data_IF_456986665005
#
_entry.id   IF_456986665005
#
_cell.length_a   1.000
_cell.length_b   1.000
_cell.length_c   1.000
_cell.angle_alpha   90.00
_cell.angle_beta   90.00
_cell.angle_gamma   90.00
#
_symmetry.space_group_name_H-M   'P 1'
#
loop_
_entity.id
_entity.type
_entity.pdbx_description
1 polymer ?
#
# COMPACT_ATOMS: atom_id res chain seq x y z
N UNK A 1 0.36 23.76 3.61
CA UNK A 1 0.32 22.48 3.00
C UNK A 1 1.69 22.41 2.17
N UNK A 2 2.75 21.69 2.32
CA UNK A 2 3.93 21.34 2.17
C UNK A 2 4.12 21.62 0.48
N UNK A 3 4.74 22.03 -0.07
CA UNK A 3 5.17 22.38 -1.70
C UNK A 3 5.39 20.66 -2.25
N UNK A 4 6.52 20.20 -1.49
CA UNK A 4 7.15 18.59 -1.72
C UNK A 4 5.65 17.82 -1.65
N UNK A 5 4.94 17.55 -1.06
CA UNK A 5 3.73 16.74 -0.79
C UNK A 5 3.07 16.96 -1.59
N UNK A 6 2.45 18.58 -1.79
CA UNK A 6 1.54 18.36 -3.58
C UNK A 6 2.40 18.40 -4.40
N UNK A 7 3.16 18.05 -4.99
CA UNK A 7 4.29 17.73 -5.96
C UNK A 7 4.06 16.47 -6.19
N UNK A 8 4.69 15.38 -4.70
CA UNK A 8 4.28 13.95 -4.64
C UNK A 8 3.34 14.11 -5.22
N UNK A 9 1.94 14.15 -4.81
CA UNK A 9 0.82 13.81 -5.44
C UNK A 9 0.02 13.73 -6.74
N UNK A 10 0.87 15.06 -6.83
CA UNK A 10 0.77 15.39 -8.29
C UNK A 10 1.28 13.74 -9.36
N UNK A 11 2.43 13.79 -9.05
CA UNK A 11 3.44 12.71 -9.73
C UNK A 11 3.21 11.43 -9.45
N UNK A 12 2.48 10.63 -8.30
CA UNK A 12 1.71 9.76 -8.16
C UNK A 12 0.32 9.40 -8.83
N UNK A 13 0.06 10.52 -9.19
CA UNK A 13 -1.68 10.45 -9.81
C UNK A 13 -1.29 9.91 -11.01
N UNK A 14 -2.33 8.49 -11.26
CA UNK A 14 -1.97 8.01 -12.89
C UNK A 14 -0.68 7.10 -13.38
N UNK A 15 -0.38 7.31 -14.47
CA UNK A 15 1.18 6.19 -15.08
C UNK A 15 1.83 6.58 -14.46
N UNK A 16 2.87 5.70 -13.64
CA UNK A 16 4.27 5.96 -13.09
C UNK A 16 5.22 5.94 -14.81
N UNK A 17 5.59 7.00 -15.15
CA UNK A 17 6.60 6.93 -16.55
C UNK A 17 7.28 8.89 -16.18
N UNK A 18 8.38 8.35 -17.11
CA UNK A 18 9.29 9.81 -16.92
C UNK A 18 8.14 11.10 -17.77
N UNK A 19 7.51 10.97 -19.02
CA UNK A 19 6.87 11.68 -19.72
C UNK A 19 5.43 11.87 -19.00
N UNK A 20 4.73 11.31 -18.71
CA UNK A 20 3.17 11.38 -17.81
C UNK A 20 3.49 11.73 -16.54
N UNK A 21 4.79 11.52 -15.40
CA UNK A 21 4.65 12.41 -14.17
C UNK A 21 5.04 14.07 -14.83
N UNK A 22 6.12 14.17 -15.96
CA UNK A 22 6.50 15.41 -16.29
C UNK A 22 5.22 16.41 -16.74
N UNK A 23 4.62 15.49 -17.78
CA UNK A 23 3.40 16.00 -18.15
C UNK A 23 2.39 16.36 -17.33
N UNK A 24 1.90 15.63 -15.99
CA UNK A 24 1.51 15.72 -14.83
C UNK A 24 1.43 17.10 -14.19
N UNK A 25 2.95 17.02 -14.09
CA UNK A 25 3.50 18.18 -13.30
C UNK A 25 3.49 19.38 -14.25
N UNK A 26 3.50 19.49 -15.64
CA UNK A 26 3.56 20.81 -16.24
C UNK A 26 1.87 21.41 -15.83
N UNK A 27 0.88 20.64 -16.13
CA UNK A 27 -0.47 20.71 -16.17
C UNK A 27 -0.81 21.23 -14.62
N UNK A 28 -0.43 20.76 -13.65
CA UNK A 28 -0.79 21.13 -12.12
C UNK A 28 -0.01 22.28 -11.99
N UNK A 29 1.00 22.61 -12.43
CA UNK A 29 1.77 24.24 -12.72
C UNK A 29 1.48 25.14 -13.65
N UNK A 30 0.19 24.73 -14.47
CA UNK A 30 -0.16 25.57 -15.56
C UNK A 30 0.85 25.85 -16.95
N UNK A 31 1.50 24.69 -16.77
CA UNK A 31 2.49 24.68 -18.41
C UNK A 31 2.18 23.83 -19.29
N UNK A 32 1.19 24.19 -20.36
CA UNK A 32 0.96 23.57 -21.59
C UNK A 32 1.83 22.95 -21.85
N UNK A 33 2.97 22.35 -21.83
CA UNK A 33 3.95 21.17 -21.69
C UNK A 33 5.42 21.49 -20.95
N UNK A 34 5.60 20.14 -20.63
CA UNK A 34 6.89 20.07 -19.97
C UNK A 34 7.90 21.26 -20.06
N UNK A 35 8.47 21.79 -19.02
CA UNK A 35 9.73 22.55 -19.31
C UNK A 35 10.97 21.44 -18.91
N UNK A 36 12.52 21.67 -19.72
CA UNK A 36 13.45 21.52 -19.04
C UNK A 36 13.61 20.42 -18.06
N UNK A 37 13.32 21.48 -17.13
CA UNK A 37 13.57 21.28 -15.71
C UNK A 37 12.69 20.27 -14.95
N UNK A 38 11.30 20.17 -15.94
CA UNK A 38 10.48 19.24 -15.43
C UNK A 38 10.62 17.80 -15.57
N UNK A 39 11.13 17.51 -17.02
CA UNK A 39 11.82 16.20 -17.15
C UNK A 39 12.70 15.85 -16.55
N UNK A 40 13.65 16.80 -16.37
CA UNK A 40 15.01 16.14 -15.40
C UNK A 40 14.52 15.56 -14.20
N UNK A 41 13.47 16.75 -13.78
CA UNK A 41 12.99 16.09 -12.15
C UNK A 41 12.48 14.55 -12.59
N UNK A 42 11.68 14.85 -13.22
CA UNK A 42 10.97 13.43 -13.47
C UNK A 42 12.11 12.39 -14.25
N UNK A 43 12.96 12.56 -14.54
CA UNK A 43 14.01 11.46 -15.13
C UNK A 43 14.69 11.34 -13.82
N UNK A 44 14.88 12.03 -12.66
CA UNK A 44 15.85 11.89 -11.42
C UNK A 44 15.02 11.13 -10.58
N UNK A 45 13.62 11.24 -10.45
CA UNK A 45 12.63 10.31 -9.36
C UNK A 45 12.49 9.30 -9.79
N UNK A 46 12.39 8.74 -11.19
CA UNK A 46 12.09 7.77 -11.83
C UNK A 46 13.63 6.74 -12.17
N UNK A 47 14.53 7.26 -12.14
CA UNK A 47 15.81 6.66 -12.11
C UNK A 47 16.60 6.17 -10.52
N UNK A 48 15.46 7.09 -9.23
CA UNK A 48 15.85 6.84 -8.22
C UNK A 48 14.91 5.46 -7.70
N UNK A 49 13.45 5.73 -8.31
CA UNK A 49 12.80 4.51 -7.70
C UNK A 49 12.13 3.30 -8.61
N UNK A 50 12.85 3.33 -9.72
CA UNK A 50 12.39 2.79 -10.80
C UNK A 50 11.73 2.65 -11.40
N UNK A 51 11.66 2.38 -12.90
CA UNK A 51 10.36 2.03 -13.59
C UNK A 51 9.82 0.98 -13.59
N UNK A 52 10.11 -0.35 -13.11
CA UNK A 52 9.67 -1.08 -13.24
C UNK A 52 9.18 -1.65 -12.07
N UNK A 53 9.48 -1.37 -10.75
CA UNK A 53 8.98 -1.22 -9.35
C UNK A 53 7.41 -0.43 -9.33
N UNK A 54 6.55 -1.21 -8.59
CA UNK A 54 5.77 0.12 -7.89
C UNK A 54 5.64 0.93 -7.45
N UNK A 55 5.53 2.02 -7.55
CA UNK A 55 5.64 3.97 -7.66
C UNK A 55 5.97 3.87 -5.80
N UNK A 56 6.70 4.74 -5.49
CA UNK A 56 7.21 5.28 -4.45
C UNK A 56 6.27 5.56 -3.43
N UNK A 57 5.55 5.44 -1.84
CA UNK A 57 4.72 5.72 -1.34
C UNK A 57 4.97 7.24 -1.23
N UNK A 58 3.88 7.80 -1.39
CA UNK A 58 4.25 9.41 -1.12
C UNK A 58 4.87 9.76 -0.23
N UNK A 59 5.03 9.55 1.11
CA UNK A 59 5.95 9.67 2.13
C UNK A 59 7.32 9.82 1.60
N UNK A 60 7.69 8.74 0.89
CA UNK A 60 9.10 8.22 0.34
C UNK A 60 9.54 9.57 -0.94
N UNK A 61 8.80 9.92 -1.28
CA UNK A 61 8.25 10.49 -2.74
C UNK A 61 8.43 12.14 -2.23
N UNK A 62 7.47 12.71 -1.37
CA UNK A 62 7.92 13.90 -0.40
C UNK A 62 9.36 13.99 0.42
N UNK A 63 9.50 12.77 1.27
CA UNK A 63 11.04 13.24 1.70
C UNK A 63 12.42 13.25 0.30
N UNK A 64 12.35 12.98 -0.42
CA UNK A 64 12.82 13.06 -1.80
C UNK A 64 13.13 14.45 -2.25
N UNK A 65 11.71 14.55 -2.53
CA UNK A 65 11.28 16.12 -2.78
C UNK A 65 11.86 17.66 -2.30
N UNK A 66 11.92 17.37 -0.77
CA UNK A 66 12.40 18.16 0.34
C UNK A 66 13.68 18.24 -0.14
N UNK A 67 15.06 17.06 -0.43
CA UNK A 67 16.44 17.10 -0.45
C UNK A 67 16.57 17.76 -1.83
N UNK A 68 16.13 17.56 -2.74
CA UNK A 68 15.99 17.91 -4.49
C UNK A 68 16.88 19.23 -4.38
N UNK A 69 17.20 19.34 -5.00
CA UNK A 69 18.28 20.82 -5.51
C UNK A 69 17.04 21.97 -6.17
N UNK A 70 16.44 21.23 -6.96
CA UNK A 70 15.68 21.62 -7.85
C UNK A 70 14.12 22.62 -6.85
N UNK A 71 12.90 21.53 -6.57
CA UNK A 71 12.43 21.83 -5.69
C UNK A 71 12.99 22.99 -4.21
N UNK A 72 14.11 22.92 -3.87
CA UNK A 72 14.45 23.66 -2.82
C UNK A 72 14.92 25.19 -3.44
N UNK A 73 14.87 24.85 -5.12
CA UNK A 73 15.17 26.34 -5.45
C UNK A 73 13.71 26.67 -5.65
N UNK A 74 12.98 26.24 -6.03
CA UNK A 74 11.40 26.45 -6.72
C UNK A 74 10.95 27.08 -4.83
N UNK A 75 11.03 26.10 -4.15
CA UNK A 75 10.64 26.66 -2.45
C UNK A 75 10.95 28.10 -2.40
N UNK A 76 12.75 28.81 -2.43
CA UNK A 76 12.98 29.75 -2.37
C UNK A 76 12.71 30.69 -2.90
N UNK A 77 12.03 30.63 -3.84
CA UNK A 77 11.98 31.65 -5.14
C UNK A 77 10.19 32.14 -4.98
N UNK A 78 9.51 31.54 -4.51
CA UNK A 78 7.83 31.35 -4.40
C UNK A 78 7.63 31.92 -2.81
N UNK A 79 6.79 32.26 -2.55
CA UNK A 79 6.59 32.79 -1.19
C UNK A 79 5.15 31.60 -0.83
N UNK A 80 5.43 30.62 -0.56
CA UNK A 80 4.25 29.55 -0.62
C UNK A 80 3.33 29.64 1.04
N UNK A 81 3.73 30.68 1.53
CA UNK A 81 2.62 31.59 2.73
C UNK A 81 2.03 32.32 2.18
N UNK A 82 1.83 33.11 1.50
CA UNK A 82 1.32 34.30 0.65
C UNK A 82 0.39 33.54 -0.53
N UNK A 83 -0.90 33.44 -0.49
CA UNK A 83 -1.95 33.43 -0.87
C UNK A 83 -2.13 34.01 -2.53
N UNK A 84 -1.19 35.43 -2.65
CA UNK A 84 -1.57 35.91 -3.64
C UNK A 84 -0.39 35.56 -4.69
N UNK A 85 0.80 34.95 -3.80
CA UNK A 85 1.97 35.06 -4.61
C UNK A 85 2.19 33.51 -4.97
N UNK A 86 1.14 32.37 -4.14
CA UNK A 86 1.08 30.71 -4.86
C UNK A 86 0.55 30.49 -5.98
N UNK A 87 1.48 29.68 -6.84
CA UNK A 87 1.06 29.24 -8.44
C UNK A 87 -0.27 28.74 -7.73
N UNK A 88 -1.09 28.45 -9.18
CA UNK A 88 -3.19 27.95 -9.27
C UNK A 88 -2.41 26.99 -9.16
N UNK A 89 -2.14 25.89 -7.94
CA UNK A 89 -1.87 24.21 -8.20
C UNK A 89 -3.16 23.84 -8.77
N UNK A 90 -3.14 23.46 -9.59
CA UNK A 90 -4.73 22.46 -10.10
C UNK A 90 -4.50 21.34 -9.67
N UNK A 91 -5.21 21.03 -8.60
CA UNK A 91 -4.96 19.50 -8.01
C UNK A 91 -6.77 18.79 -8.57
N UNK A 92 -7.60 19.56 -8.96
CA UNK A 92 -8.97 19.48 -9.69
C UNK A 92 -8.48 18.32 -10.73
N UNK A 93 -7.75 18.51 -11.71
CA UNK A 93 -7.60 17.92 -13.24
C UNK A 93 -6.98 16.68 -12.94
N UNK A 94 -6.37 16.48 -11.91
CA UNK A 94 -5.40 14.94 -11.77
C UNK A 94 -6.32 14.05 -12.11
N UNK A 95 -5.18 13.86 -13.12
CA UNK A 95 -5.61 11.55 -13.97
C UNK A 95 -6.55 11.04 -12.93
N UNK A 96 -7.33 10.18 -13.03
CA UNK A 96 -7.56 9.14 -11.68
C UNK A 96 -6.35 8.35 -11.52
N UNK A 97 -6.32 8.01 -9.75
CA UNK A 97 -5.83 6.82 -9.42
C UNK A 97 -5.10 5.38 -10.82
N UNK A 98 -4.22 4.87 -11.26
CA UNK A 98 -4.48 3.52 -11.73
C UNK A 98 -3.60 2.61 -10.85
N UNK A 99 -3.84 1.33 -11.28
CA UNK A 99 -3.33 0.28 -10.47
C UNK A 99 -2.15 0.45 -11.42
N UNK A 100 -0.83 0.06 -10.70
CA UNK A 100 0.50 -0.18 -11.01
C UNK A 100 1.22 -1.64 -10.40
N UNK A 101 1.29 -2.51 -10.83
CA UNK A 101 1.59 -3.41 -10.40
C UNK A 101 3.13 -3.70 -10.49
N UNK A 102 4.25 -4.45 -9.87
CA UNK A 102 5.08 -4.38 -9.84
C UNK A 102 5.14 -5.92 -11.08
N UNK A 103 6.10 -5.41 -11.36
CA UNK A 103 7.31 -7.02 -12.40
C UNK A 103 6.87 -8.18 -11.53
N UNK A 104 7.29 -8.48 -10.93
CA UNK A 104 7.02 -9.94 -10.30
C UNK A 104 5.49 -10.18 -10.05
N UNK A 105 4.17 -9.57 -10.45
CA UNK A 105 2.97 -9.56 -10.16
C UNK A 105 2.35 -8.89 -11.47
N UNK A 106 3.21 -8.77 -12.83
CA UNK A 106 2.05 -8.58 -14.06
C UNK A 106 1.53 -9.08 -14.45
N UNK A 107 2.01 -10.70 -14.14
CA UNK A 107 1.37 -11.88 -14.94
C UNK A 107 0.24 -11.96 -14.32
N UNK A 108 -0.36 -11.93 -13.16
CA UNK A 108 -1.18 -12.25 -12.72
C UNK A 108 -2.49 -11.16 -11.99
N UNK A 109 -1.87 -10.00 -12.79
CA UNK A 109 -2.87 -8.38 -12.51
C UNK A 109 -3.71 -8.72 -13.11
N UNK A 110 -4.05 -9.41 -14.37
CA UNK A 110 -5.27 -9.07 -14.41
C UNK A 110 -6.34 -10.08 -14.08
N UNK A 111 -5.94 -10.74 -13.23
CA UNK A 111 -7.01 -11.70 -12.13
C UNK A 111 -7.15 -10.74 -11.15
N UNK A 112 -6.79 -9.45 -10.84
CA UNK A 112 -7.18 -8.73 -9.78
C UNK A 112 -8.03 -7.47 -9.82
N UNK A 113 -8.64 -7.24 -9.15
CA UNK A 113 -9.95 -6.42 -9.09
C UNK A 113 -9.25 -5.20 -9.67
N UNK A 114 -9.85 -4.29 -10.50
CA UNK A 114 -9.12 -2.76 -10.52
C UNK A 114 -10.24 -2.06 -9.15
N UNK A 115 -8.91 -1.66 -8.30
CA UNK A 115 -9.64 -1.34 -7.11
C UNK A 115 -8.61 0.18 -7.28
N UNK A 116 -9.24 1.52 -7.85
CA UNK A 116 -8.73 2.37 -7.94
C UNK A 116 -8.59 3.46 -7.01
N UNK A 117 -9.73 3.36 -6.42
CA UNK A 117 -10.33 4.02 -5.17
C UNK A 117 -10.74 3.77 -4.14
N UNK A 118 -10.88 4.44 -3.02
CA UNK A 118 -11.52 4.06 -1.34
C UNK A 118 -13.22 4.00 -2.03
N UNK A 119 -13.45 4.78 -2.99
CA UNK A 119 -14.83 4.70 -3.29
C UNK A 119 -15.43 3.28 -4.04
N UNK A 120 -14.52 2.57 -4.72
CA UNK A 120 -14.56 1.57 -5.77
C UNK A 120 -14.37 0.05 -4.52
N UNK A 121 -13.42 -0.02 -3.61
CA UNK A 121 -12.97 -0.60 -3.02
C UNK A 121 -14.18 -1.04 -1.61
N UNK A 122 -15.11 0.07 -1.37
CA UNK A 122 -15.94 -0.11 -0.62
C UNK A 122 -17.10 -0.42 -1.36
N UNK A 123 -17.46 -0.44 -2.38
CA UNK A 123 -17.92 -0.75 -3.18
C UNK A 123 -18.53 -2.39 -3.45
N UNK A 124 -17.12 -2.57 -4.03
CA UNK A 124 -16.70 -3.90 -3.94
C UNK A 124 -16.76 -4.91 -2.89
N UNK A 125 -16.96 -4.17 -1.29
CA UNK A 125 -16.83 -5.04 -0.65
C UNK A 125 -18.01 -4.74 0.20
N UNK A 126 -19.23 -4.39 -0.69
CA UNK A 126 -20.49 -3.84 -0.27
C UNK A 126 -20.58 -3.13 0.84
N UNK A 127 -19.85 -2.14 1.05
CA UNK A 127 -19.71 -1.32 2.04
C UNK A 127 -19.65 0.44 1.70
N UNK A 128 -20.11 1.19 2.26
CA UNK A 128 -20.42 2.69 2.20
C UNK A 128 -18.52 3.13 2.69
N UNK A 129 -17.77 4.03 2.39
CA UNK A 129 -16.98 4.45 2.55
C UNK A 129 -16.11 4.81 3.66
N UNK A 130 -17.47 5.64 4.49
CA UNK A 130 -17.04 5.61 6.03
C UNK A 130 -17.46 4.48 7.26
N UNK A 131 -18.05 3.47 6.49
CA UNK A 131 -17.90 2.21 7.02
C UNK A 131 -16.57 1.33 6.62
N UNK A 132 -16.42 1.14 5.95
CA UNK A 132 -14.66 0.90 5.21
C UNK A 132 -13.47 1.43 6.44
N UNK A 133 -13.93 2.68 6.42
CA UNK A 133 -12.60 3.84 6.91
C UNK A 133 -12.95 3.07 8.65
N UNK A 134 -13.92 3.14 9.12
CA UNK A 134 -13.87 2.26 10.34
C UNK A 134 -13.31 0.76 9.98
N UNK A 135 -13.75 0.10 9.25
CA UNK A 135 -13.26 -1.10 9.37
C UNK A 135 -11.83 -1.07 9.26
N UNK A 136 -11.39 -0.65 8.45
CA UNK A 136 -9.78 -0.08 8.04
C UNK A 136 -8.96 0.13 9.40
N UNK A 137 -9.60 0.66 9.83
CA UNK A 137 -9.22 1.81 11.72
C UNK A 137 -7.62 2.12 11.23
N UNK A 138 -7.59 2.26 10.17
CA UNK A 138 -6.28 3.39 10.03
C UNK A 138 -6.23 4.07 11.50
N UNK A 139 -6.73 4.69 12.21
CA UNK A 139 -6.44 5.65 13.04
C UNK A 139 -6.21 4.87 14.19
N UNK A 140 -6.65 3.42 14.52
CA UNK A 140 -6.09 2.57 15.63
C UNK A 140 -7.12 2.73 16.97
N UNK A 141 -8.38 2.96 16.61
CA UNK A 141 -9.75 2.99 17.36
C UNK A 141 -9.86 1.60 18.31
N UNK A 142 -9.72 0.73 17.41
CA UNK A 142 -10.18 -0.88 17.84
C UNK A 142 -9.11 -0.96 19.05
N UNK A 143 -7.80 -0.50 19.26
CA UNK A 143 -6.75 -0.51 20.41
C UNK A 143 -7.03 0.47 21.52
N UNK A 144 -7.97 1.55 20.98
CA UNK A 144 -8.12 2.77 22.05
C UNK A 144 -9.43 2.80 23.09
N UNK A 145 -10.12 1.93 22.31
CA UNK A 145 -11.21 1.48 23.05
C UNK A 145 -11.70 0.19 23.80
N UNK A 146 -12.30 0.24 25.03
CA UNK A 146 -12.46 -0.88 26.26
C UNK A 146 -13.28 -2.16 25.38
N UNK A 147 -14.42 -1.22 25.23
CA UNK A 147 -15.96 -1.67 24.40
C UNK A 147 -16.49 -1.28 23.52
N UNK A 148 -17.55 -1.62 23.38
CA UNK A 148 -18.99 -0.97 22.28
C UNK A 148 -18.70 -1.45 20.67
N UNK A 149 -19.41 -0.67 19.88
CA UNK A 149 -19.26 -0.90 17.87
C UNK A 149 -17.87 -0.77 17.74
N UNK A 150 -17.37 -0.20 18.06
CA UNK A 150 -15.94 0.06 17.61
C UNK A 150 -14.70 -1.19 17.61
N UNK A 151 -15.33 -2.51 18.39
CA UNK A 151 -14.48 -3.82 18.36
C UNK A 151 -14.85 -4.20 17.47
N UNK A 152 -13.58 -4.76 16.88
CA UNK A 152 -13.88 -5.83 15.65
C UNK A 152 -13.79 -7.20 15.40
N UNK A 153 -13.17 -7.42 17.20
CA UNK A 153 -12.83 -8.75 16.97
C UNK A 153 -13.17 -8.90 18.60
N UNK A 154 -13.41 -10.34 19.01
CA UNK A 154 -13.95 -11.25 20.26
C UNK A 154 -12.48 -11.65 20.43
N UNK A 155 -12.05 -11.76 21.74
CA UNK A 155 -10.84 -12.35 22.26
C UNK A 155 -11.34 -13.34 23.45
N UNK A 156 -10.52 -14.66 23.32
CA UNK A 156 -10.45 -15.92 23.56
C UNK A 156 -8.95 -16.33 23.73
N UNK A 157 -8.82 -16.62 25.35
CA UNK A 157 -7.61 -16.94 26.20
C UNK A 157 -8.00 -18.67 26.32
N UNK A 158 -7.07 -19.32 25.13
CA UNK A 158 -7.02 -20.76 25.03
C UNK A 158 -5.81 -21.74 25.80
N UNK A 159 -5.82 -22.13 26.97
CA UNK A 159 -4.19 -23.03 27.46
C UNK A 159 -3.71 -23.77 26.31
N UNK A 160 -2.48 -23.18 25.86
CA UNK A 160 -1.74 -24.39 25.38
C UNK A 160 -1.39 -25.62 25.93
N UNK A 161 -0.58 -26.89 25.39
CA UNK A 161 -0.05 -28.24 26.69
C UNK A 161 0.96 -27.63 27.16
N UNK A 162 1.64 -26.41 26.57
CA UNK A 162 2.87 -26.31 27.49
C UNK A 162 2.65 -25.28 28.70
N UNK A 163 1.20 -25.39 29.15
CA UNK A 163 0.93 -24.33 30.01
C UNK A 163 0.52 -23.10 29.87
N UNK A 164 1.18 -22.61 28.63
CA UNK A 164 0.99 -20.99 28.14
C UNK A 164 -0.45 -20.55 27.42
N UNK A 165 -0.60 -19.45 27.50
CA UNK A 165 -1.76 -19.23 27.01
C UNK A 165 -1.56 -18.80 25.77
N UNK A 166 -3.12 -18.85 24.52
CA UNK A 166 -2.86 -18.51 23.63
C UNK A 166 -4.30 -17.70 23.20
N UNK A 167 -3.97 -16.14 23.00
CA UNK A 167 -4.81 -15.10 22.46
C UNK A 167 -5.35 -15.72 21.24
N UNK A 168 -6.65 -15.97 21.28
CA UNK A 168 -7.47 -16.12 20.09
C UNK A 168 -8.01 -14.86 19.80
N UNK A 169 -7.89 -13.78 18.25
CA UNK A 169 -8.52 -12.78 17.85
C UNK A 169 -9.46 -13.17 17.17
N UNK A 170 -10.85 -13.23 17.53
CA UNK A 170 -11.56 -13.67 16.41
C UNK A 170 -12.51 -12.34 15.49
N UNK A 171 -12.69 -12.40 13.78
CA UNK A 171 -13.07 -11.25 13.92
C UNK A 171 -14.33 -11.48 13.58
N UNK A 172 -15.55 -10.30 13.93
CA UNK A 172 -16.85 -10.51 14.03
C UNK A 172 -16.99 -10.82 12.50
N UNK A 173 -18.77 -10.99 11.96
CA UNK A 173 -18.72 -11.65 11.05
C UNK A 173 -18.80 -11.03 9.98
N UNK A 174 -19.05 -9.61 10.17
CA UNK A 174 -18.95 -8.61 8.66
C UNK A 174 -17.50 -8.37 8.56
N UNK A 175 -16.56 -8.31 9.59
CA UNK A 175 -15.06 -8.00 9.45
C UNK A 175 -14.77 -9.34 8.64
N UNK A 176 -15.19 -10.72 9.43
CA UNK A 176 -14.59 -11.74 8.47
C UNK A 176 -14.84 -12.38 6.88
N UNK A 177 -16.17 -11.99 6.59
CA UNK A 177 -16.71 -12.01 5.57
C UNK A 177 -15.35 -10.99 4.32
N UNK A 178 -14.89 -9.73 5.20
CA UNK A 178 -14.51 -8.88 4.11
C UNK A 178 -12.77 -9.38 3.91
N UNK A 179 -12.50 -9.71 4.95
CA UNK A 179 -10.63 -10.22 4.55
C UNK A 179 -10.93 -11.60 3.97
N UNK A 180 -11.76 -12.42 3.47
CA UNK A 180 -12.21 -14.01 3.07
C UNK A 180 -12.66 -13.19 1.70
N UNK A 181 -12.92 -12.13 1.27
CA UNK A 181 -13.36 -11.54 0.14
C UNK A 181 -11.98 -11.22 -0.61
N UNK A 182 -11.33 -10.50 -0.05
CA UNK A 182 -9.60 -10.15 0.11
C UNK A 182 -8.87 -11.23 -0.02
N UNK A 183 -9.03 -12.43 0.79
CA UNK A 183 -8.08 -13.55 0.64
C UNK A 183 -8.40 -14.37 -1.07
N UNK A 184 -9.57 -14.08 -1.35
CA UNK A 184 -10.36 -15.45 -2.26
C UNK A 184 -10.17 -14.49 -3.86
N UNK A 185 -10.35 -13.37 -3.94
CA UNK A 185 -10.23 -12.44 -4.77
C UNK A 185 -8.90 -11.90 -4.87
N UNK A 186 -8.00 -11.80 -4.35
CA UNK A 186 -6.83 -10.55 -4.24
C UNK A 186 -5.42 -11.71 -3.65
N UNK A 187 -5.67 -11.79 -2.56
CA UNK A 187 -4.15 -12.85 -1.96
C UNK A 187 -3.72 -14.29 -2.80
N UNK A 188 -4.87 -14.94 -2.84
CA UNK A 188 -5.15 -16.08 -3.73
C UNK A 188 -4.40 -15.83 -5.29
N UNK A 189 -4.23 -15.18 -5.61
CA UNK A 189 -3.50 -14.62 -7.13
C UNK A 189 -2.37 -13.83 -6.84
N UNK A 190 -1.92 -13.90 -6.00
CA UNK A 190 -0.61 -13.14 -5.41
C UNK A 190 0.33 -14.70 -5.56
N UNK A 191 2.02 -14.56 -6.12
CA UNK A 191 2.31 -15.66 -6.38
C UNK A 191 3.04 -15.64 -5.43
N UNK A 192 3.17 -16.80 -4.85
CA UNK A 192 4.24 -17.00 -3.40
C UNK A 192 5.29 -17.91 -3.77
N UNK A 193 6.59 -17.85 -2.91
CA UNK A 193 7.47 -17.96 -2.98
C UNK A 193 7.57 -19.70 -3.23
N UNK A 194 8.06 -21.04 -4.03
CA UNK A 194 7.96 -22.44 -4.39
C UNK A 194 8.36 -23.14 -3.02
N UNK A 195 9.13 -22.44 -2.15
CA UNK A 195 9.60 -23.31 -0.80
C UNK A 195 8.37 -23.04 0.12
N UNK A 196 7.95 -21.95 0.12
CA UNK A 196 6.44 -22.00 1.17
C UNK A 196 5.04 -22.54 0.71
N UNK A 197 5.15 -23.36 2.18
CA UNK A 197 4.02 -24.92 2.04
C UNK A 197 2.63 -24.15 3.31
N UNK A 198 3.14 -23.16 3.85
CA UNK A 198 1.77 -22.87 4.66
C UNK A 198 0.38 -22.11 4.19
N UNK A 199 -0.47 -22.92 4.20
CA UNK A 199 -1.77 -22.18 3.92
C UNK A 199 -2.22 -21.99 2.50
N UNK A 200 -1.38 -23.12 1.81
CA UNK A 200 -1.15 -22.77 0.34
C UNK A 200 -2.30 -24.15 -0.14
N UNK A 201 -3.54 -23.72 -1.41
CA UNK A 201 -4.08 -24.87 -2.18
C UNK A 201 -3.14 -26.10 -2.31
N UNK A 202 -2.92 -26.94 -2.11
CA UNK A 202 -2.64 -28.30 -2.79
C UNK A 202 -1.16 -28.66 -2.21
N UNK A 203 -0.68 -27.70 -0.62
CA UNK A 203 0.04 -27.80 -0.04
C UNK A 203 -0.06 -28.40 1.91
N UNK A 204 0.66 -28.82 2.10
CA UNK A 204 0.45 -29.58 3.23
C UNK A 204 1.82 -29.82 4.27
N UNK A 205 1.84 -29.90 5.37
CA UNK A 205 2.58 -29.84 6.48
C UNK A 205 3.52 -31.38 6.13
N UNK A 206 3.06 -32.57 5.67
CA UNK A 206 3.60 -33.29 4.87
C UNK A 206 4.86 -32.64 3.43
N UNK A 207 3.72 -31.97 2.75
CA UNK A 207 4.99 -31.55 1.62
C UNK A 207 5.76 -30.85 1.95
N UNK A 208 5.80 -29.71 2.86
CA UNK A 208 6.92 -29.26 3.92
C UNK A 208 7.99 -29.98 4.49
N UNK A 209 7.98 -31.28 5.02
CA UNK A 209 8.21 -32.31 5.69
C UNK A 209 9.75 -32.87 4.20
N UNK A 210 9.26 -33.10 3.53
CA UNK A 210 9.43 -34.26 2.34
C UNK A 210 11.26 -33.76 1.57
N UNK A 211 11.36 -32.53 1.56
CA UNK A 211 12.70 -31.97 0.96
C UNK A 211 13.38 -32.14 2.23
N UNK A 212 13.21 -32.23 3.63
CA UNK A 212 14.13 -32.43 5.00
C UNK A 212 14.68 -33.65 5.23
N UNK A 213 13.92 -34.68 4.27
CA UNK A 213 13.84 -36.28 4.66
C UNK A 213 15.30 -36.82 4.58
N UNK A 214 15.79 -37.57 5.68
CA UNK A 214 17.62 -37.97 4.94
C UNK A 214 18.57 -36.66 4.59
N UNK A 215 18.09 -35.41 5.13
CA UNK A 215 19.03 -34.62 4.94
C UNK A 215 19.99 -35.35 6.68
N UNK A 216 21.03 -34.98 6.75
CA UNK A 216 21.82 -35.05 7.66
C UNK A 216 21.92 -34.10 8.59
N UNK A 217 21.88 -32.94 8.25
CA UNK A 217 21.09 -31.84 9.20
C UNK A 217 19.95 -31.12 8.98
N UNK A 218 19.08 -30.64 9.77
CA UNK A 218 18.22 -29.48 9.77
C UNK A 218 18.04 -28.25 10.18
N UNK A 219 18.01 -27.15 9.70
CA UNK A 219 17.65 -26.03 10.85
C UNK A 219 16.39 -25.70 11.01
N UNK A 220 16.37 -25.79 12.39
CA UNK A 220 14.94 -25.00 12.71
C UNK A 220 14.93 -23.84 13.35
N UNK A 221 14.05 -22.64 12.66
CA UNK A 221 14.48 -21.27 13.17
C UNK A 221 12.49 -21.24 12.97
N UNK A 222 12.28 -20.43 14.34
CA UNK A 222 10.91 -19.92 14.77
C UNK A 222 10.89 -18.31 14.95
N UNK A 223 9.84 -17.71 14.50
CA UNK A 223 9.87 -16.34 14.99
C UNK A 223 8.63 -16.32 15.97
N UNK A 224 8.97 -15.31 16.69
CA UNK A 224 8.27 -15.02 18.19
C UNK A 224 7.37 -14.19 17.92
N UNK A 225 6.22 -14.24 18.57
CA UNK A 225 5.10 -13.48 18.14
C UNK A 225 5.23 -13.05 16.70
N UNK A 226 5.05 -13.62 15.60
CA UNK A 226 4.73 -13.90 13.99
C UNK A 226 3.60 -12.80 13.69
N UNK A 227 2.34 -12.53 14.41
CA UNK A 227 1.57 -11.81 13.75
C UNK A 227 1.57 -10.23 14.80
N UNK A 228 2.01 -10.17 15.70
CA UNK A 228 1.84 -8.81 15.77
C UNK A 228 3.38 -8.24 15.84
N UNK A 229 4.37 -9.06 15.45
CA UNK A 229 5.89 -8.68 15.13
C UNK A 229 5.38 -8.12 13.41
N UNK A 230 4.40 -8.47 12.81
CA UNK A 230 4.11 -7.53 11.32
C UNK A 230 3.69 -6.47 11.03
N UNK A 231 4.26 -5.14 11.19
CA UNK A 231 3.82 -3.61 10.85
C UNK A 231 2.69 -3.55 9.99
N UNK A 232 1.49 -2.66 10.22
CA UNK A 232 0.76 -2.11 9.06
C UNK A 232 1.65 -1.69 7.68
N UNK A 233 2.67 -0.68 7.63
CA UNK A 233 3.40 -0.60 6.89
C UNK A 233 4.29 -1.41 6.14
N UNK A 234 4.21 -2.74 6.50
CA UNK A 234 4.33 -4.01 5.50
C UNK A 234 3.48 -4.54 4.82
N UNK A 235 1.93 -4.81 5.44
CA UNK A 235 0.95 -5.24 4.62
C UNK A 235 0.54 -4.14 3.67
N UNK A 236 0.77 -2.65 4.13
CA UNK A 236 0.54 -1.73 2.82
C UNK A 236 1.39 -1.55 1.74
N UNK A 237 2.98 -1.88 2.28
CA UNK A 237 4.16 -2.26 0.83
C UNK A 237 3.82 -3.13 0.44
N UNK A 238 2.96 -4.75 0.92
CA UNK A 238 2.36 -5.75 0.07
C UNK A 238 1.37 -5.00 -1.19
N UNK A 239 0.26 -4.31 -0.70
CA UNK A 239 -0.86 -4.13 -1.58
C UNK A 239 -0.18 -2.93 -2.23
N UNK A 240 0.74 -2.64 -1.69
CA UNK A 240 1.18 -1.58 -3.26
C UNK A 240 2.31 -1.78 -3.85
N UNK A 241 3.01 -2.83 -3.70
CA UNK A 241 3.39 -4.01 -4.41
C UNK A 241 2.27 -4.58 -5.40
N UNK A 242 1.56 -5.06 -5.37
CA UNK A 242 0.48 -6.09 -6.02
C UNK A 242 0.15 -4.77 -6.76
N UNK A 243 0.14 -3.90 -6.50
CA UNK A 243 -0.28 -2.18 -8.04
C UNK A 243 -1.55 -1.56 -7.19
N UNK A 244 -2.29 -1.52 -5.89
CA UNK A 244 -3.23 -1.01 -5.62
C UNK A 244 -2.22 0.63 -5.12
N UNK A 245 -3.37 1.72 -5.51
CA UNK A 245 -2.84 2.95 -5.12
C UNK A 245 -2.63 3.06 -3.55
N UNK A 246 -2.12 3.95 -3.01
CA UNK A 246 -1.43 4.01 -1.36
C UNK A 246 -3.35 4.27 -0.80
N UNK A 247 -3.59 5.03 -1.08
CA UNK A 247 -5.38 5.56 -0.33
C UNK A 247 -6.10 3.70 -0.21
N UNK A 248 -6.09 2.91 -1.32
CA UNK A 248 -6.80 1.23 -1.39
C UNK A 248 -5.57 0.76 -0.75
N UNK A 249 -4.16 0.82 -0.59
CA UNK A 249 -3.31 -0.30 0.15
C UNK A 249 -3.88 0.32 1.02
N UNK A 250 -3.67 1.45 1.70
CA UNK A 250 -3.79 1.96 3.14
C UNK A 250 -4.43 1.14 4.06
N UNK A 251 -6.02 1.16 3.24
CA UNK A 251 -7.53 0.75 3.70
C UNK A 251 -7.43 -0.90 3.65
N UNK A 252 -6.51 -1.82 2.83
CA UNK A 252 -6.46 -2.83 3.06
C UNK A 252 -5.69 -3.29 3.86
N UNK A 253 -4.31 -2.45 4.16
CA UNK A 253 -3.72 -2.86 5.37
C UNK A 253 -4.11 -3.03 7.03
#
# INVERSE_FOLDING_TARGET
MDLAHQLAQVMLAGRWSEDEVAARLATALGYPRPRKWISNLADRIIAAFGRDRAPPLQYSLTRFLEVDPTVRRLRSRLDWDSLEDRPAFNLLDLPRPMMSPAAAIRTTATLLPDLSTPGELAGWLGTTPSQLDWYADCHGRERQHTDGPLRHYRYRLLAKRSGRKRLLEIPKSRLKRFQRKILDEILTHVPSHPAAHAFLPGRSTLTCAIPHTGQRVVLRIDLREFFPSIPSRRVLALFHTIGYPEQVARLLA
#
